data_IF_524846006454
#
_entry.id   IF_524846006454
#
_cell.length_a   1.000
_cell.length_b   1.000
_cell.length_c   1.000
_cell.angle_alpha   90.00
_cell.angle_beta   90.00
_cell.angle_gamma   90.00
#
_symmetry.space_group_name_H-M   'P 1'
#
loop_
_entity.id
_entity.type
_entity.pdbx_description
1 polymer ?
#
# COMPACT_ATOMS: atom_id res chain seq x y z
N UNK A 1 -79.82 38.74 15.86
CA UNK A 1 -78.62 39.97 15.95
C UNK A 1 -77.61 40.10 16.74
N UNK A 2 -76.52 40.57 16.06
CA UNK A 2 -75.15 40.65 16.42
C UNK A 2 -73.95 40.10 15.83
N UNK A 3 -72.65 40.99 15.20
CA UNK A 3 -71.88 40.31 14.45
C UNK A 3 -70.65 40.88 15.34
N UNK A 4 -69.25 40.11 14.13
CA UNK A 4 -68.04 40.78 14.89
C UNK A 4 -67.54 40.24 16.20
N UNK A 5 -66.15 39.65 16.26
CA UNK A 5 -64.81 40.13 15.69
C UNK A 5 -64.04 39.06 15.46
N UNK A 6 -63.38 39.46 14.33
CA UNK A 6 -61.92 38.64 14.26
C UNK A 6 -60.67 38.57 14.93
N UNK A 7 -60.00 37.63 15.16
CA UNK A 7 -58.81 37.63 15.72
C UNK A 7 -57.87 36.70 14.89
N UNK A 8 -56.74 36.97 14.21
CA UNK A 8 -56.09 36.19 13.26
C UNK A 8 -55.19 35.60 13.51
N UNK A 9 -54.66 34.21 13.98
CA UNK A 9 -53.11 33.87 14.43
C UNK A 9 -52.95 32.71 13.44
N UNK A 10 -51.41 32.84 12.82
CA UNK A 10 -51.15 32.52 11.89
C UNK A 10 -50.87 30.85 11.81
N UNK A 11 -51.16 30.11 10.62
CA UNK A 11 -50.14 28.63 10.08
C UNK A 11 -48.64 28.83 10.21
N UNK A 12 -48.21 28.53 11.17
CA UNK A 12 -46.74 27.89 10.95
C UNK A 12 -46.54 26.90 9.80
N UNK A 13 -45.80 27.33 8.74
CA UNK A 13 -45.72 26.54 7.64
C UNK A 13 -44.33 25.92 8.11
N UNK A 14 -44.17 24.80 7.74
CA UNK A 14 -43.33 23.81 8.43
C UNK A 14 -42.41 23.75 6.57
N UNK A 15 -41.31 24.32 6.79
CA UNK A 15 -40.99 24.67 5.32
C UNK A 15 -39.73 23.28 5.63
N UNK A 16 -39.92 22.54 4.05
CA UNK A 16 -38.76 21.29 4.10
C UNK A 16 -37.28 21.65 4.03
N UNK A 17 -36.64 21.00 5.21
CA UNK A 17 -35.12 21.31 4.17
C UNK A 17 -34.55 20.88 2.80
N UNK A 18 -33.85 21.45 2.19
CA UNK A 18 -33.45 21.15 1.21
C UNK A 18 -32.02 20.56 1.47
N UNK A 19 -31.88 18.97 0.97
CA UNK A 19 -31.14 18.08 0.60
C UNK A 19 -29.43 18.72 0.79
N UNK A 20 -28.58 18.12 1.46
CA UNK A 20 -27.56 18.84 1.27
C UNK A 20 -27.16 17.81 0.13
N UNK A 21 -27.06 18.07 -0.91
CA UNK A 21 -25.80 17.82 -1.69
C UNK A 21 -24.46 18.12 -1.30
N UNK A 22 -24.01 16.79 -1.82
CA UNK A 22 -22.66 15.81 -0.91
C UNK A 22 -22.21 16.54 -2.18
N UNK A 23 -20.91 17.40 -1.84
CA UNK A 23 -19.94 18.07 -2.92
C UNK A 23 -19.02 16.66 -3.48
N UNK A 24 -18.98 16.66 -4.96
CA UNK A 24 -18.13 15.82 -5.41
C UNK A 24 -16.62 16.18 -4.81
N UNK A 25 -15.93 15.25 -5.00
CA UNK A 25 -14.39 15.75 -4.32
C UNK A 25 -13.70 15.77 -5.95
N UNK A 26 -12.59 16.93 -5.50
CA UNK A 26 -12.50 16.95 -6.54
C UNK A 26 -11.35 16.41 -7.31
N UNK A 27 -11.23 16.29 -8.85
CA UNK A 27 -10.42 15.78 -9.54
C UNK A 27 -9.15 16.04 -8.87
N UNK A 28 -8.37 14.66 -8.57
CA UNK A 28 -7.19 14.58 -9.01
C UNK A 28 -6.43 15.44 -10.28
N UNK A 29 -5.30 15.83 -9.98
CA UNK A 29 -4.73 16.43 -11.29
C UNK A 29 -3.59 15.69 -11.43
N UNK A 30 -3.90 15.43 -13.15
CA UNK A 30 -2.80 14.06 -13.56
C UNK A 30 -1.64 14.31 -13.96
N UNK A 31 -0.64 15.85 -13.92
CA UNK A 31 0.63 16.14 -14.26
C UNK A 31 1.12 17.55 -13.88
N UNK A 32 2.20 17.67 -13.30
CA UNK A 32 2.60 18.92 -13.31
C UNK A 32 3.36 19.50 -14.53
N UNK A 33 3.83 20.75 -14.63
CA UNK A 33 4.18 20.91 -15.79
C UNK A 33 5.71 21.22 -15.66
N UNK A 34 6.49 21.26 -16.40
CA UNK A 34 8.31 21.67 -16.35
C UNK A 34 8.71 22.71 -15.19
N UNK A 35 7.87 23.74 -15.60
CA UNK A 35 8.00 24.80 -14.67
C UNK A 35 7.80 24.89 -13.71
N UNK A 36 6.59 23.88 -13.03
CA UNK A 36 5.88 23.70 -11.55
C UNK A 36 7.05 23.12 -11.16
N UNK A 37 7.79 22.03 -11.85
CA UNK A 37 8.69 20.98 -11.00
C UNK A 37 10.32 21.73 -11.49
N UNK A 38 10.72 22.54 -11.52
CA UNK A 38 11.73 23.21 -11.55
C UNK A 38 11.55 24.26 -10.12
N UNK A 39 10.44 24.73 -10.04
CA UNK A 39 9.99 25.92 -9.02
C UNK A 39 9.91 25.14 -7.49
N UNK A 40 9.62 23.84 -7.93
CA UNK A 40 9.78 22.45 -6.75
C UNK A 40 10.91 22.63 -6.09
N UNK A 41 11.82 21.80 -7.50
CA UNK A 41 13.49 22.16 -7.25
C UNK A 41 14.09 22.90 -6.73
N UNK A 42 14.14 24.07 -6.91
CA UNK A 42 14.27 25.79 -6.76
C UNK A 42 14.23 26.23 -4.44
N UNK A 43 12.30 25.69 -4.48
CA UNK A 43 12.25 25.16 -3.02
C UNK A 43 12.90 24.51 -2.51
N UNK A 44 12.98 23.50 -3.06
CA UNK A 44 13.66 22.12 -1.64
C UNK A 44 15.24 22.45 -2.06
N UNK A 45 15.94 23.43 -2.73
CA UNK A 45 17.17 23.43 -2.72
C UNK A 45 16.88 24.57 -1.28
N UNK A 46 16.44 25.87 -1.53
CA UNK A 46 16.17 26.73 -0.15
C UNK A 46 15.83 26.18 1.07
N UNK A 47 14.91 25.35 1.06
CA UNK A 47 14.48 25.16 2.48
C UNK A 47 15.32 23.89 3.03
N UNK A 48 15.64 22.95 2.19
CA UNK A 48 16.78 21.60 2.56
C UNK A 48 15.22 20.84 3.44
N UNK A 49 13.97 20.87 2.77
CA UNK A 49 12.69 20.53 4.05
C UNK A 49 11.87 20.50 3.13
N UNK A 50 11.76 18.76 2.75
CA UNK A 50 11.06 18.08 1.73
C UNK A 50 9.68 18.26 2.03
N UNK A 51 9.21 17.88 3.12
CA UNK A 51 8.11 18.11 4.13
C UNK A 51 7.42 19.20 4.15
N UNK A 52 8.31 20.18 4.34
CA UNK A 52 7.48 21.24 3.83
C UNK A 52 7.07 22.00 2.44
N UNK A 53 7.86 21.87 1.88
CA UNK A 53 7.25 21.88 0.04
C UNK A 53 6.62 21.45 0.24
N UNK A 54 6.61 20.08 0.65
CA UNK A 54 5.17 19.34 -0.25
C UNK A 54 3.93 20.26 0.46
N UNK A 55 3.97 20.32 1.89
CA UNK A 55 3.05 21.07 2.54
C UNK A 55 2.55 22.17 1.76
N UNK A 56 3.47 23.03 1.16
CA UNK A 56 3.08 24.20 0.98
C UNK A 56 2.65 24.38 -0.54
N UNK A 57 2.98 23.33 -1.42
CA UNK A 57 2.49 23.10 -2.66
C UNK A 57 1.17 22.21 -2.87
N UNK A 58 1.15 21.27 -2.18
CA UNK A 58 -0.07 20.48 -2.40
C UNK A 58 -0.66 20.21 -0.52
N UNK A 59 -1.25 21.04 -0.10
CA UNK A 59 -1.52 21.22 1.43
C UNK A 59 -2.95 20.25 1.77
N UNK A 60 -3.38 19.29 0.29
CA UNK A 60 -4.22 18.67 0.59
C UNK A 60 -4.17 17.15 0.65
N UNK A 61 -2.73 16.70 0.40
CA UNK A 61 -1.95 15.85 -0.45
C UNK A 61 -0.96 15.61 1.45
N UNK A 62 -0.80 16.31 2.08
CA UNK A 62 0.75 16.16 3.02
C UNK A 62 -0.04 15.80 4.52
N UNK A 63 -1.13 15.75 5.11
CA UNK A 63 -1.71 15.61 6.12
C UNK A 63 -2.60 14.47 6.03
N UNK A 64 -3.58 15.27 5.18
CA UNK A 64 -4.99 14.17 5.42
C UNK A 64 -4.98 12.52 5.00
N UNK A 65 -4.16 12.63 3.91
CA UNK A 65 -4.22 11.32 3.04
C UNK A 65 -3.54 10.21 3.80
N UNK A 66 -2.37 11.08 4.30
CA UNK A 66 -1.28 9.62 4.61
C UNK A 66 -1.55 9.60 6.21
N UNK A 67 -2.23 10.73 7.20
CA UNK A 67 -2.29 10.34 8.15
C UNK A 67 -3.73 9.65 8.57
N UNK A 68 -4.74 9.78 7.57
CA UNK A 68 -5.80 8.97 7.81
C UNK A 68 -5.33 7.75 7.46
N UNK A 69 -4.82 7.35 6.94
CA UNK A 69 -4.24 6.51 6.48
C UNK A 69 -3.38 5.24 7.96
N UNK A 70 -2.92 6.40 8.21
CA UNK A 70 -2.35 5.81 9.68
C UNK A 70 -3.19 5.81 10.51
N UNK A 71 -4.00 7.02 10.47
CA UNK A 71 -5.45 6.48 11.97
C UNK A 71 -6.32 5.24 11.38
N UNK A 72 -6.40 5.14 10.07
CA UNK A 72 -7.45 4.01 9.88
C UNK A 72 -6.35 2.75 10.44
N UNK A 73 -5.23 2.30 9.98
CA UNK A 73 -4.35 1.18 10.36
C UNK A 73 -4.66 1.25 11.89
N UNK A 74 -4.07 2.28 12.70
CA UNK A 74 -4.21 2.45 14.28
C UNK A 74 -5.62 1.89 14.85
N UNK A 75 -6.97 2.44 14.44
CA UNK A 75 -7.80 2.08 14.55
C UNK A 75 -8.60 0.50 14.48
N UNK A 76 -8.00 0.10 13.21
CA UNK A 76 -8.12 -1.07 13.35
C UNK A 76 -6.94 -2.26 14.08
N UNK A 77 -6.11 -1.91 14.32
CA UNK A 77 -4.88 -2.44 14.94
C UNK A 77 -5.30 -2.80 16.86
N UNK A 78 -6.46 -1.34 16.91
CA UNK A 78 -6.69 -1.40 18.34
C UNK A 78 -8.19 -2.43 18.33
N UNK A 79 -9.09 -2.46 17.12
CA UNK A 79 -9.47 -3.19 17.11
C UNK A 79 -9.51 -5.06 17.80
N UNK A 80 -8.12 -5.40 16.68
CA UNK A 80 -7.75 -6.29 16.85
C UNK A 80 -6.67 -6.74 18.21
N UNK A 81 -6.85 -5.72 18.79
CA UNK A 81 -5.61 -6.08 20.05
C UNK A 81 -4.46 -6.46 19.92
N UNK A 82 -4.06 -5.77 19.03
CA UNK A 82 -2.90 -6.04 18.08
C UNK A 82 -1.69 -5.28 18.81
N UNK A 83 -0.85 -5.57 19.42
CA UNK A 83 0.49 -4.92 20.12
C UNK A 83 1.68 -4.67 19.23
N UNK A 84 1.62 -3.35 18.92
CA UNK A 84 2.84 -2.33 17.65
C UNK A 84 3.75 -2.40 18.47
N UNK A 85 4.79 -2.94 17.96
CA UNK A 85 6.79 -2.49 18.33
C UNK A 85 7.25 -1.75 17.92
N UNK A 86 7.59 -0.49 18.29
CA UNK A 86 8.26 0.27 17.92
C UNK A 86 10.03 -0.05 17.33
N UNK A 87 9.96 0.27 16.04
CA UNK A 87 11.28 -0.45 15.36
C UNK A 87 11.95 0.71 15.46
N UNK A 88 13.16 0.87 15.24
CA UNK A 88 14.35 1.84 14.97
C UNK A 88 14.68 2.14 13.60
N UNK A 89 14.66 3.33 12.83
CA UNK A 89 14.62 3.83 11.61
C UNK A 89 16.25 3.13 10.77
N UNK A 90 16.79 2.76 11.98
CA UNK A 90 18.15 2.64 11.27
C UNK A 90 18.42 1.28 11.94
N UNK A 91 18.06 0.40 12.40
CA UNK A 91 17.82 -1.20 13.01
C UNK A 91 17.14 -2.22 12.16
N UNK A 92 16.15 -1.42 11.48
CA UNK A 92 15.12 -2.63 10.38
C UNK A 92 15.85 -3.37 9.83
N UNK A 93 16.92 -3.57 9.48
CA UNK A 93 17.73 -4.98 9.27
C UNK A 93 18.25 -6.12 10.12
N UNK A 94 17.95 -5.79 11.28
CA UNK A 94 18.20 -6.57 12.58
C UNK A 94 17.10 -6.46 13.19
N UNK A 95 15.97 -5.81 13.53
CA UNK A 95 14.48 -5.92 13.96
C UNK A 95 13.49 -6.47 12.95
N UNK A 96 13.54 -6.56 11.46
CA UNK A 96 12.59 -7.36 11.13
C UNK A 96 12.93 -8.31 11.24
N UNK A 97 11.98 -9.15 11.18
CA UNK A 97 12.08 -11.19 10.86
C UNK A 97 12.76 -11.22 9.49
N UNK A 98 11.31 -10.15 8.52
CA UNK A 98 11.83 -10.87 7.28
C UNK A 98 13.50 -10.07 6.73
N UNK A 99 13.80 -8.98 7.15
CA UNK A 99 14.65 -8.56 6.55
C UNK A 99 15.93 -9.65 7.16
N UNK A 100 15.78 -9.89 8.38
CA UNK A 100 16.89 -10.96 9.15
C UNK A 100 17.12 -12.39 8.55
N UNK A 101 16.28 -12.92 7.91
CA UNK A 101 15.83 -14.46 7.70
C UNK A 101 15.47 -15.05 6.33
N UNK A 102 13.94 -14.41 6.15
CA UNK A 102 13.46 -14.76 4.85
C UNK A 102 13.80 -13.86 3.97
N UNK A 103 13.61 -12.49 3.69
CA UNK A 103 13.84 -11.54 2.75
C UNK A 103 15.24 -12.15 1.51
N UNK A 104 16.53 -12.73 2.34
CA UNK A 104 17.43 -13.11 1.47
C UNK A 104 17.14 -13.97 0.28
N UNK A 105 16.62 -15.49 0.80
CA UNK A 105 16.47 -16.41 0.20
C UNK A 105 15.41 -16.50 -1.00
N UNK A 106 14.07 -15.67 -0.26
CA UNK A 106 13.04 -15.32 -1.30
C UNK A 106 13.46 -14.63 -2.42
N UNK A 107 14.06 -13.46 -2.10
CA UNK A 107 14.65 -12.68 -3.40
C UNK A 107 15.59 -13.67 -3.95
N UNK A 108 16.63 -14.76 -3.73
CA UNK A 108 17.17 -15.06 -4.51
C UNK A 108 16.24 -16.21 -5.35
N UNK A 109 15.29 -16.82 -5.08
CA UNK A 109 14.82 -17.54 -5.65
C UNK A 109 13.86 -17.24 -6.62
N UNK A 110 13.31 -15.73 -6.72
CA UNK A 110 12.93 -14.88 -7.50
C UNK A 110 13.89 -14.70 -8.72
N UNK A 111 14.91 -14.04 -8.18
CA UNK A 111 15.86 -14.12 -9.52
C UNK A 111 16.97 -15.29 -9.69
N UNK A 112 16.18 -16.18 -9.30
CA UNK A 112 16.24 -18.09 -9.76
C UNK A 112 15.72 -17.85 -11.10
N UNK A 113 14.40 -17.68 -10.99
CA UNK A 113 13.54 -17.83 -12.27
C UNK A 113 13.59 -16.78 -12.79
N UNK A 114 13.78 -15.36 -12.44
CA UNK A 114 14.26 -14.43 -13.71
C UNK A 114 15.08 -14.74 -14.93
N UNK A 115 16.58 -15.35 -13.61
CA UNK A 115 17.89 -15.67 -14.74
C UNK A 115 17.24 -16.71 -16.04
N UNK A 116 16.31 -17.96 -15.04
CA UNK A 116 15.83 -19.15 -16.05
C UNK A 116 14.98 -18.46 -16.88
N UNK A 117 14.18 -18.02 -16.73
CA UNK A 117 13.15 -17.27 -17.79
C UNK A 117 14.40 -16.45 -19.48
N UNK A 118 15.45 -15.50 -18.60
CA UNK A 118 15.99 -15.41 -19.44
C UNK A 118 16.96 -16.04 -20.25
N UNK A 119 17.34 -16.81 -20.01
CA UNK A 119 18.07 -17.96 -20.62
C UNK A 119 17.19 -19.06 -21.59
N UNK A 120 15.82 -19.22 -21.09
CA UNK A 120 15.56 -19.75 -21.76
C UNK A 120 14.41 -19.09 -23.67
N UNK A 121 14.73 -17.50 -22.98
CA UNK A 121 14.48 -16.77 -24.58
C UNK A 121 16.02 -16.80 -24.73
N UNK A 122 16.94 -16.64 -24.42
CA UNK A 122 18.38 -16.81 -25.21
C UNK A 122 18.27 -18.07 -25.98
N UNK A 123 18.24 -18.69 -25.53
CA UNK A 123 17.90 -20.54 -25.91
C UNK A 123 17.17 -20.49 -27.35
N UNK A 124 15.88 -19.91 -27.15
CA UNK A 124 15.21 -19.69 -28.28
C UNK A 124 14.90 -18.74 -29.38
N UNK A 125 16.13 -18.33 -29.32
CA UNK A 125 16.78 -17.43 -30.12
C UNK A 125 17.25 -17.99 -31.31
N UNK A 126 16.83 -17.76 -32.71
CA UNK A 126 17.39 -18.24 -33.81
C UNK A 126 18.67 -16.61 -34.19
N UNK A 127 19.66 -17.00 -34.97
CA UNK A 127 20.45 -16.33 -35.40
C UNK A 127 20.57 -15.47 -36.06
N UNK A 128 19.00 -15.40 -36.82
CA UNK A 128 18.65 -14.18 -38.01
C UNK A 128 18.44 -12.82 -37.60
N UNK A 129 17.79 -12.58 -36.68
CA UNK A 129 17.29 -11.13 -36.27
C UNK A 129 18.03 -10.69 -34.66
N UNK A 130 17.91 -9.45 -34.15
CA UNK A 130 18.56 -8.78 -33.38
C UNK A 130 17.55 -9.65 -32.14
N UNK A 131 18.36 -10.02 -31.09
CA UNK A 131 17.67 -10.46 -29.88
C UNK A 131 16.79 -9.37 -28.73
N UNK A 132 15.38 -9.25 -28.66
CA UNK A 132 14.18 -8.61 -28.03
C UNK A 132 14.09 -9.19 -26.78
N UNK A 133 14.26 -8.71 -25.46
CA UNK A 133 13.99 -9.61 -24.08
C UNK A 133 12.52 -8.88 -24.36
N UNK A 134 11.79 -10.18 -23.79
CA UNK A 134 10.47 -10.54 -23.68
C UNK A 134 10.22 -10.16 -21.96
N UNK A 135 9.68 -9.48 -21.72
CA UNK A 135 9.11 -9.34 -19.91
C UNK A 135 8.32 -10.18 -19.68
N UNK A 136 8.27 -10.33 -18.62
CA UNK A 136 7.24 -11.81 -18.14
C UNK A 136 5.29 -10.88 -17.87
N UNK A 137 4.92 -11.76 -18.12
CA UNK A 137 3.45 -10.99 -17.62
C UNK A 137 3.36 -10.86 -15.82
N UNK A 138 2.05 -10.28 -15.67
CA UNK A 138 2.35 -10.17 -14.09
C UNK A 138 1.66 -11.48 -13.46
N UNK A 139 1.15 -12.51 -14.27
CA UNK A 139 0.42 -13.91 -13.86
C UNK A 139 1.73 -14.34 -13.71
N UNK A 140 2.77 -14.65 -14.81
CA UNK A 140 4.03 -15.35 -14.26
C UNK A 140 4.69 -14.94 -13.60
N UNK A 141 4.72 -13.56 -13.32
CA UNK A 141 5.46 -12.84 -12.23
C UNK A 141 4.87 -13.49 -10.37
N UNK A 142 3.29 -13.48 -10.26
CA UNK A 142 2.39 -13.41 -9.29
C UNK A 142 2.96 -15.28 -8.76
N UNK A 143 2.97 -16.40 -9.91
CA UNK A 143 3.04 -17.60 -9.98
C UNK A 143 4.99 -17.58 -9.42
N UNK A 144 5.74 -16.87 -9.86
CA UNK A 144 6.97 -17.05 -9.34
C UNK A 144 7.39 -16.55 -7.82
N UNK A 145 6.50 -15.43 -6.95
CA UNK A 145 6.12 -15.20 -6.15
C UNK A 145 5.61 -16.02 -5.37
N UNK A 146 4.64 -17.16 -5.55
CA UNK A 146 4.07 -17.88 -5.12
C UNK A 146 4.84 -19.34 -4.95
N UNK A 147 5.74 -19.84 -5.77
CA UNK A 147 6.70 -20.99 -5.98
C UNK A 147 7.69 -20.24 -4.80
N UNK A 148 8.51 -19.13 -4.38
CA UNK A 148 8.74 -18.68 -4.12
C UNK A 148 8.62 -18.59 -2.50
N UNK A 149 8.03 -18.25 -2.20
CA UNK A 149 7.22 -18.48 -1.18
C UNK A 149 7.11 -19.82 -0.54
N UNK A 150 6.42 -20.86 -1.07
CA UNK A 150 6.37 -21.99 -1.04
C UNK A 150 7.59 -22.95 -0.63
N UNK A 151 8.48 -22.67 -1.69
CA UNK A 151 9.73 -23.21 -1.20
C UNK A 151 10.82 -22.47 0.40
N UNK A 152 10.14 -21.52 0.81
CA UNK A 152 10.32 -21.02 2.06
C UNK A 152 10.26 -22.15 3.27
N UNK A 153 11.24 -22.85 3.65
CA UNK A 153 10.61 -23.49 5.22
C UNK A 153 9.59 -22.98 6.58
N UNK A 154 8.78 -23.38 6.62
CA UNK A 154 8.48 -23.11 8.40
C UNK A 154 9.28 -22.92 9.57
N UNK A 155 10.54 -23.39 9.41
CA UNK A 155 11.82 -23.29 10.24
C UNK A 155 12.60 -21.89 9.95
N UNK A 156 12.51 -21.47 8.33
CA UNK A 156 13.09 -20.34 8.39
C UNK A 156 12.57 -18.99 8.40
N UNK A 157 11.50 -19.39 8.66
CA UNK A 157 10.40 -18.43 9.38
C UNK A 157 10.36 -18.09 10.72
N UNK A 158 10.79 -19.33 11.24
CA UNK A 158 10.11 -19.49 13.01
C UNK A 158 11.18 -19.04 13.39
N UNK A 159 13.24 -19.00 12.81
CA UNK A 159 14.54 -18.67 12.62
C UNK A 159 14.43 -16.96 12.76
N UNK A 160 13.21 -16.68 11.93
CA UNK A 160 13.77 -14.95 11.89
C UNK A 160 12.95 -14.40 12.18
N UNK A 161 11.75 -14.91 13.00
CA UNK A 161 11.07 -14.54 14.30
C UNK A 161 12.05 -14.37 15.82
N UNK A 162 12.88 -15.26 16.19
CA UNK A 162 13.42 -16.07 17.40
C UNK A 162 14.79 -15.23 17.03
N UNK A 163 15.39 -14.97 16.01
CA UNK A 163 16.72 -14.04 15.60
C UNK A 163 16.31 -12.19 16.12
N UNK A 164 15.29 -12.11 15.58
CA UNK A 164 14.63 -10.49 16.02
C UNK A 164 14.55 -10.10 17.28
N UNK A 165 13.05 -10.99 17.64
CA UNK A 165 12.89 -11.03 19.16
C UNK A 165 13.19 -12.30 20.27
N UNK A 166 14.09 -13.02 19.89
CA UNK A 166 14.45 -13.99 21.16
C UNK A 166 14.89 -13.41 22.05
N UNK A 167 15.52 -12.75 22.16
CA UNK A 167 16.20 -11.48 23.29
C UNK A 167 14.98 -11.23 24.12
N UNK A 168 13.80 -11.10 23.28
CA UNK A 168 12.53 -10.01 23.72
C UNK A 168 11.39 -11.09 24.49
N UNK A 169 11.17 -12.02 23.73
CA UNK A 169 10.36 -13.24 23.59
C UNK A 169 10.69 -14.58 25.14
N UNK A 170 9.85 -15.21 25.64
CA UNK A 170 9.93 -15.94 26.68
C UNK A 170 9.46 -17.14 25.97
N UNK A 171 9.75 -18.54 26.04
CA UNK A 171 9.12 -19.66 25.68
C UNK A 171 7.62 -19.63 25.91
N UNK A 172 7.05 -18.83 26.38
CA UNK A 172 5.09 -18.94 26.39
C UNK A 172 4.91 -18.28 25.28
N UNK A 173 5.67 -17.44 25.18
CA UNK A 173 5.28 -15.96 23.96
C UNK A 173 5.17 -16.83 22.51
N UNK A 174 5.24 -17.76 22.14
CA UNK A 174 5.46 -18.54 20.92
C UNK A 174 5.00 -19.60 20.56
N UNK A 175 3.40 -19.12 21.12
CA UNK A 175 2.30 -19.86 21.24
C UNK A 175 1.64 -19.33 19.09
N UNK A 176 2.56 -20.06 18.65
CA UNK A 176 2.10 -19.87 17.05
C UNK A 176 0.52 -20.02 16.82
N UNK A 177 0.35 -21.23 17.12
CA UNK A 177 -1.15 -22.05 17.02
C UNK A 177 -2.28 -21.61 16.82
N UNK A 178 -2.65 -21.00 18.41
CA UNK A 178 -3.40 -19.88 18.46
C UNK A 178 -3.73 -18.72 17.65
N UNK A 179 -2.88 -17.65 17.78
CA UNK A 179 -2.71 -16.74 16.94
C UNK A 179 -3.55 -16.95 15.16
N UNK A 180 -3.18 -18.06 14.76
CA UNK A 180 -3.52 -18.32 13.38
C UNK A 180 -5.38 -18.52 13.57
N UNK A 181 -5.50 -19.44 14.42
CA UNK A 181 -7.18 -19.87 14.54
C UNK A 181 -7.89 -18.34 15.28
N UNK A 182 -6.82 -17.47 16.07
CA UNK A 182 -7.47 -16.21 16.64
C UNK A 182 -7.90 -14.71 15.36
N UNK A 183 -6.61 -15.19 14.74
CA UNK A 183 -6.85 -14.24 13.46
C UNK A 183 -8.00 -14.93 12.39
N UNK A 184 -8.34 -16.22 12.04
CA UNK A 184 -9.64 -16.51 11.55
C UNK A 184 -10.49 -15.92 11.91
N UNK A 185 -11.18 -16.17 13.31
CA UNK A 185 -12.12 -16.28 13.66
C UNK A 185 -11.98 -14.80 13.76
N UNK A 186 -11.49 -13.77 13.52
CA UNK A 186 -11.49 -12.11 13.40
C UNK A 186 -11.69 -11.64 12.17
N UNK A 187 -11.45 -12.80 11.28
CA UNK A 187 -11.63 -12.23 9.44
C UNK A 187 -10.50 -10.99 9.60
N UNK A 188 -9.24 -11.67 10.08
CA UNK A 188 -8.19 -10.69 9.64
C UNK A 188 -7.32 -11.40 8.93
N UNK A 189 -7.28 -12.63 8.43
CA UNK A 189 -7.07 -13.03 7.31
C UNK A 189 -7.73 -13.10 6.32
N UNK A 190 -7.30 -12.84 4.99
CA UNK A 190 -7.59 -12.54 3.67
C UNK A 190 -8.37 -13.84 3.24
N UNK A 191 -9.35 -14.47 3.26
CA UNK A 191 -9.63 -15.62 2.29
C UNK A 191 -9.52 -15.56 0.80
N UNK A 192 -9.77 -14.24 0.22
CA UNK A 192 -9.53 -14.55 -1.03
C UNK A 192 -8.32 -13.63 -1.23
N UNK A 193 -7.08 -13.87 -2.57
CA UNK A 193 -6.30 -12.96 -2.82
C UNK A 193 -7.45 -12.14 -3.75
N UNK A 194 -7.50 -10.72 -3.33
CA UNK A 194 -8.30 -10.01 -4.05
C UNK A 194 -8.22 -9.37 -5.52
N UNK A 195 -9.02 -9.18 -6.54
CA UNK A 195 -8.99 -8.77 -7.77
C UNK A 195 -7.41 -8.22 -8.19
N UNK A 196 -6.98 -8.44 -8.94
CA UNK A 196 -5.67 -7.96 -9.54
C UNK A 196 -6.31 -6.16 -10.72
N UNK A 197 -6.15 -5.65 -10.08
CA UNK A 197 -6.72 -3.95 -10.88
C UNK A 197 -5.33 -4.25 -11.68
N UNK A 198 -5.63 -4.02 -13.00
CA UNK A 198 -4.58 -4.28 -13.86
C UNK A 198 -3.93 -3.09 -14.29
N UNK A 199 -4.32 -1.63 -13.78
CA UNK A 199 -3.64 -0.47 -14.15
C UNK A 199 -2.67 0.17 -13.27
N UNK A 200 -1.98 1.05 -13.28
CA UNK A 200 -1.32 2.30 -13.30
C UNK A 200 0.08 2.32 -12.42
N UNK A 201 1.11 1.56 -13.36
CA UNK A 201 2.35 1.47 -13.10
C UNK A 201 3.41 1.35 -14.10
N UNK A 202 2.74 1.04 -15.47
CA UNK A 202 4.19 0.74 -16.40
C UNK A 202 3.45 1.85 -18.09
N UNK A 203 4.22 2.97 -17.33
CA UNK A 203 4.49 4.37 -18.54
C UNK A 203 5.31 3.02 -20.02
N UNK A 204 4.53 2.77 -21.02
CA UNK A 204 5.01 1.99 -21.83
C UNK A 204 4.92 3.25 -22.58
N UNK A 205 6.40 3.65 -22.95
CA UNK A 205 7.05 5.08 -23.55
C UNK A 205 7.12 4.50 -24.95
N UNK A 206 5.85 4.68 -26.49
CA UNK A 206 5.92 4.66 -27.37
C UNK A 206 7.02 4.90 -27.64
N UNK A 207 8.50 4.17 -28.31
CA UNK A 207 9.33 4.66 -29.02
C UNK A 207 8.99 4.88 -30.49
N UNK A 208 8.89 6.10 -30.40
CA UNK A 208 8.77 6.68 -32.20
C UNK A 208 10.01 5.89 -32.91
N UNK A 209 8.94 5.13 -33.86
CA UNK A 209 9.94 4.25 -35.66
C UNK A 209 10.80 5.57 -36.26
N UNK A 210 11.69 5.84 -36.33
CA UNK A 210 12.07 6.45 -36.99
C UNK A 210 13.49 5.75 -38.13
#
# INVERSE_FOLDING_TARGET
MLQTQSLKTSAINLAMHPAAQRATPPKRRASYTARERLDAANALEATKDVARVIKERNPDLSASAYESRQRKQQKEGTVLNVVRMKVPKSAISVCQPADVVWNFPFKARLRAYWVGYLREQLRAHNSGNKFALTAPDRVKVAKWVSMAWDELSSTTIANGYKKAFGPLLDDADIAAADLIENLSRHCAIDADIGEFDSDDDIEVNEVDEE
#
